data_IF_979888631132
#
_entry.id   IF_979888631132
#
_cell.length_a   1.000
_cell.length_b   1.000
_cell.length_c   1.000
_cell.angle_alpha   90.00
_cell.angle_beta   90.00
_cell.angle_gamma   90.00
#
_symmetry.space_group_name_H-M   'P 1'
#
loop_
_entity.id
_entity.type
_entity.pdbx_description
1 polymer ?
#
# COMPACT_ATOMS: atom_id res chain seq x y z
N UNK A 1 14.19 8.87 -27.90
CA UNK A 1 12.48 8.36 -28.28
C UNK A 1 11.41 8.05 -27.10
N UNK A 2 11.18 8.70 -26.29
CA UNK A 2 10.29 8.43 -25.58
C UNK A 2 9.16 7.65 -25.86
N UNK A 3 8.75 6.12 -25.66
CA UNK A 3 7.72 5.63 -26.03
C UNK A 3 6.64 5.97 -25.05
N UNK A 4 6.00 6.79 -25.28
CA UNK A 4 4.67 7.46 -24.78
C UNK A 4 4.12 5.56 -24.37
N UNK A 5 3.81 5.94 -22.79
CA UNK A 5 2.95 5.06 -21.74
C UNK A 5 1.77 4.67 -22.67
N UNK A 6 0.87 4.01 -23.84
CA UNK A 6 -0.05 3.55 -23.82
C UNK A 6 -0.18 2.65 -22.73
N UNK A 7 -1.59 3.60 -21.69
CA UNK A 7 -2.12 2.94 -20.35
C UNK A 7 -3.51 2.48 -21.16
N UNK A 8 -3.38 1.22 -20.99
CA UNK A 8 -5.16 0.36 -21.61
C UNK A 8 -6.10 1.14 -20.72
N UNK A 9 -7.06 0.72 -21.33
CA UNK A 9 -8.34 1.67 -20.53
C UNK A 9 -9.50 0.48 -20.04
N UNK A 10 -7.98 -0.24 -19.31
CA UNK A 10 -8.66 -0.81 -18.31
C UNK A 10 -9.30 -0.83 -16.99
N UNK A 11 -8.58 0.39 -16.63
CA UNK A 11 -8.64 0.81 -15.25
C UNK A 11 -10.18 1.39 -15.11
N UNK A 12 -10.79 1.77 -13.88
CA UNK A 12 -11.71 2.61 -13.26
C UNK A 12 -11.16 3.48 -13.27
N UNK A 13 -12.33 4.54 -13.01
CA UNK A 13 -11.83 5.91 -12.56
C UNK A 13 -10.93 6.47 -11.64
N UNK A 14 -11.78 5.52 -10.47
CA UNK A 14 -11.54 5.74 -9.38
C UNK A 14 -10.67 4.56 -8.78
N UNK A 15 -9.10 4.59 -7.49
CA UNK A 15 -8.77 3.82 -7.26
C UNK A 15 -9.11 3.88 -5.34
N UNK A 16 -10.48 2.93 -5.58
CA UNK A 16 -11.18 2.98 -4.07
C UNK A 16 -10.33 1.59 -3.22
N UNK A 17 -9.98 0.85 -3.93
CA UNK A 17 -9.66 -0.67 -3.04
C UNK A 17 -8.84 -1.80 -4.10
N UNK A 18 -8.75 -2.86 -2.98
CA UNK A 18 -7.97 -3.63 -4.46
C UNK A 18 -9.11 -4.56 -4.48
N UNK A 19 -9.83 -4.60 -3.52
CA UNK A 19 -11.20 -5.38 -4.00
C UNK A 19 -11.89 -4.97 -5.04
N UNK A 20 -11.48 -4.24 -5.83
CA UNK A 20 -12.43 -3.59 -7.17
C UNK A 20 -11.33 -4.09 -8.44
N UNK A 21 -10.15 -4.23 -8.13
CA UNK A 21 -9.31 -4.92 -8.87
C UNK A 21 -9.21 -6.18 -9.37
N UNK A 22 -8.79 -6.37 -10.77
CA UNK A 22 -8.62 -7.85 -11.38
C UNK A 22 -7.16 -8.09 -11.01
N UNK A 23 -6.86 -9.62 -11.44
CA UNK A 23 -5.18 -9.54 -11.30
C UNK A 23 -4.16 -8.79 -12.39
N UNK A 24 -4.96 -9.23 -13.42
CA UNK A 24 -4.18 -8.47 -14.53
C UNK A 24 -3.26 -6.57 -14.11
N UNK A 25 -4.78 -6.18 -13.78
CA UNK A 25 -4.49 -4.67 -13.52
C UNK A 25 -3.53 -4.62 -12.43
N UNK A 26 -3.55 -5.26 -11.61
CA UNK A 26 -2.51 -5.72 -10.34
C UNK A 26 -1.32 -5.63 -10.93
N UNK A 27 -0.54 -6.93 -11.74
CA UNK A 27 0.17 -6.51 -12.88
C UNK A 27 0.50 -5.72 -13.32
N UNK A 28 -0.05 -5.25 -14.06
CA UNK A 28 -0.14 -4.24 -15.48
C UNK A 28 0.50 -2.75 -14.63
N UNK A 29 0.21 -2.73 -12.99
CA UNK A 29 0.41 -1.28 -12.44
C UNK A 29 1.84 -2.27 -11.74
N UNK A 30 1.94 -3.24 -11.50
CA UNK A 30 3.73 -3.53 -11.04
C UNK A 30 4.57 -3.34 -12.22
N UNK A 31 4.11 -3.30 -13.61
CA UNK A 31 5.02 -3.13 -14.76
C UNK A 31 5.14 -1.72 -15.10
N UNK A 32 4.25 -0.92 -14.82
CA UNK A 32 4.10 0.29 -15.08
C UNK A 32 5.38 0.49 -13.68
N UNK A 33 5.06 -0.01 -12.73
CA UNK A 33 5.64 0.75 -11.80
C UNK A 33 7.17 0.52 -11.60
N UNK A 34 7.75 -1.02 -12.42
CA UNK A 34 9.09 -0.78 -13.16
C UNK A 34 9.71 0.43 -14.16
N UNK A 35 8.96 0.76 -14.64
CA UNK A 35 8.92 2.04 -15.84
C UNK A 35 9.38 3.28 -15.05
N UNK A 36 8.45 3.25 -14.26
CA UNK A 36 8.88 4.58 -13.35
C UNK A 36 9.61 4.25 -12.01
N UNK A 37 10.21 3.69 -11.68
CA UNK A 37 11.15 3.36 -10.67
C UNK A 37 12.35 4.03 -11.79
N UNK A 38 12.45 3.35 -12.93
CA UNK A 38 13.51 3.51 -13.88
C UNK A 38 13.93 4.79 -14.43
N UNK A 39 12.47 6.00 -14.32
CA UNK A 39 12.34 7.06 -14.43
C UNK A 39 13.28 8.23 -13.34
N UNK A 40 12.52 7.06 -11.94
CA UNK A 40 13.48 7.84 -10.47
C UNK A 40 14.73 7.60 -10.29
N UNK A 41 15.27 7.16 -11.33
CA UNK A 41 17.27 7.05 -10.81
C UNK A 41 17.63 8.15 -12.24
N UNK A 42 16.91 8.86 -12.79
CA UNK A 42 17.41 9.38 -13.88
C UNK A 42 18.17 10.85 -13.17
N UNK A 43 18.70 11.36 -13.82
CA UNK A 43 19.61 12.97 -13.21
C UNK A 43 18.04 13.42 -13.08
N UNK A 44 17.27 14.29 -13.52
CA UNK A 44 16.15 14.66 -13.79
C UNK A 44 15.06 13.35 -13.77
N UNK A 45 14.57 12.88 -12.48
CA UNK A 45 13.28 12.13 -12.30
C UNK A 45 11.78 12.92 -12.66
N UNK A 46 11.71 13.37 -13.84
CA UNK A 46 10.77 14.20 -14.01
C UNK A 46 10.19 13.63 -15.55
N UNK A 47 8.58 13.31 -15.54
CA UNK A 47 8.30 13.10 -16.94
C UNK A 47 6.62 14.30 -16.78
N UNK A 48 6.69 14.45 -18.28
CA UNK A 48 4.74 15.70 -18.49
C UNK A 48 4.06 14.52 -18.35
N UNK A 49 3.85 13.42 -17.58
CA UNK A 49 2.64 12.51 -18.27
C UNK A 49 1.43 13.64 -17.29
N UNK A 50 1.60 14.50 -16.25
CA UNK A 50 0.29 15.20 -15.40
C UNK A 50 0.61 16.22 -15.65
N UNK A 51 1.24 16.82 -16.84
CA UNK A 51 1.28 18.23 -17.29
C UNK A 51 -0.27 19.16 -17.33
N UNK A 52 -0.66 19.94 -16.92
CA UNK A 52 -1.76 21.18 -16.88
C UNK A 52 -2.61 19.99 -16.26
N UNK A 53 -2.35 19.07 -15.56
CA UNK A 53 -3.91 18.24 -14.13
C UNK A 53 -3.34 19.25 -12.93
N UNK A 54 -4.07 18.93 -11.88
CA UNK A 54 -4.38 19.22 -10.45
C UNK A 54 -4.62 18.03 -10.05
N UNK A 55 -3.67 17.78 -8.77
CA UNK A 55 -3.65 16.90 -7.99
C UNK A 55 -3.82 17.14 -6.64
N UNK A 56 -5.03 17.35 -5.72
CA UNK A 56 -5.60 17.70 -4.78
C UNK A 56 -4.72 16.41 -3.49
N UNK A 57 -4.69 16.87 -2.36
CA UNK A 57 -4.19 15.90 -1.35
C UNK A 57 -5.25 16.61 -0.24
N UNK A 58 -6.22 15.74 -0.02
CA UNK A 58 -7.16 15.65 0.94
C UNK A 58 -7.74 14.77 2.08
N UNK A 59 -6.32 15.11 3.10
CA UNK A 59 -6.39 14.67 4.60
C UNK A 59 -7.03 14.96 5.66
N UNK A 60 -7.60 13.79 6.09
CA UNK A 60 -8.29 14.01 7.37
C UNK A 60 -7.72 13.26 8.47
N UNK A 61 -6.63 12.20 8.26
CA UNK A 61 -5.78 11.73 8.99
C UNK A 61 -4.77 12.45 8.93
N UNK A 62 -3.70 12.93 9.84
CA UNK A 62 -2.47 13.26 9.56
C UNK A 62 -1.73 11.92 9.38
N UNK A 63 -1.09 12.49 8.60
CA UNK A 63 -0.16 11.19 7.66
C UNK A 63 1.29 11.91 6.70
N UNK A 64 2.06 12.20 7.74
CA UNK A 64 3.21 13.28 6.65
C UNK A 64 3.92 12.10 6.05
N UNK A 65 3.92 11.02 5.66
CA UNK A 65 4.80 9.87 4.81
C UNK A 65 3.72 9.80 3.71
N UNK A 66 2.55 9.24 3.59
CA UNK A 66 2.08 9.57 2.42
C UNK A 66 1.31 10.16 2.07
N UNK A 67 1.22 11.73 2.64
CA UNK A 67 1.12 12.95 1.88
C UNK A 67 2.12 13.18 0.91
N UNK A 68 3.15 13.42 1.74
CA UNK A 68 4.82 13.27 0.90
C UNK A 68 5.07 12.53 0.02
N UNK A 69 4.59 11.58 0.08
CA UNK A 69 4.67 10.41 -0.81
C UNK A 69 4.46 10.47 -2.67
N UNK A 70 3.00 11.16 -1.83
CA UNK A 70 1.84 11.73 -3.20
C UNK A 70 2.22 12.80 -3.70
N UNK A 71 2.50 13.85 -2.79
CA UNK A 71 3.02 14.81 -3.28
C UNK A 71 3.91 14.81 -4.34
N UNK A 72 5.33 14.24 -4.02
CA UNK A 72 6.03 13.93 -4.38
C UNK A 72 6.04 13.15 -6.11
N UNK A 73 5.02 12.00 -5.54
CA UNK A 73 4.80 11.54 -7.26
C UNK A 73 4.44 12.61 -8.11
N UNK A 74 3.64 13.43 -7.72
CA UNK A 74 2.40 14.32 -8.55
C UNK A 74 3.53 15.55 -8.97
N UNK A 75 5.02 15.95 -8.29
CA UNK A 75 5.27 16.97 -9.04
C UNK A 75 6.40 16.33 -9.69
N UNK A 76 6.69 15.00 -9.67
CA UNK A 76 7.57 14.19 -10.60
C UNK A 76 6.84 13.74 -11.89
N UNK A 77 5.33 13.74 -11.86
CA UNK A 77 4.35 13.60 -13.29
C UNK A 77 4.21 14.78 -13.89
N UNK A 78 4.78 16.45 -12.97
CA UNK A 78 4.39 17.60 -13.58
C UNK A 78 3.36 18.19 -13.50
N UNK A 79 2.40 17.58 -12.28
CA UNK A 79 1.16 17.81 -11.89
C UNK A 79 1.28 18.99 -11.13
N UNK A 80 0.24 20.51 -11.23
CA UNK A 80 0.11 21.22 -9.83
C UNK A 80 -0.67 20.49 -8.72
N UNK A 81 0.26 20.96 -7.29
CA UNK A 81 -0.68 20.21 -6.09
C UNK A 81 -1.27 21.26 -5.52
N UNK A 82 -2.35 20.57 -4.74
CA UNK A 82 -3.36 21.87 -3.92
C UNK A 82 -2.77 20.70 -2.38
N UNK A 83 -3.11 21.67 -1.47
CA UNK A 83 -2.71 20.40 -0.34
C UNK A 83 -4.27 20.94 0.47
N UNK A 84 -4.70 20.25 1.05
CA UNK A 84 -5.84 20.28 2.03
C UNK A 84 -5.27 19.57 3.36
N UNK A 85 -5.50 20.33 4.26
CA UNK A 85 -5.13 20.08 5.71
C UNK A 85 -6.38 20.32 6.80
N UNK A 86 -7.32 19.19 7.19
CA UNK A 86 -8.49 19.45 8.22
C UNK A 86 -7.70 20.14 9.13
N UNK A 87 -6.76 20.17 9.99
CA UNK A 87 -6.33 20.91 11.10
C UNK A 87 -6.04 22.19 11.41
N UNK A 88 -6.23 22.93 9.81
CA UNK A 88 -5.96 24.06 9.76
C UNK A 88 -7.53 25.06 8.92
N UNK A 89 -8.36 23.85 8.80
CA UNK A 89 -9.48 24.30 7.76
C UNK A 89 -10.51 24.86 8.24
N UNK A 90 -11.75 25.34 7.73
CA UNK A 90 -12.93 25.43 7.99
C UNK A 90 -13.89 24.51 8.72
N UNK A 91 -13.70 23.40 8.68
CA UNK A 91 -14.28 22.19 9.15
C UNK A 91 -14.09 22.14 10.15
N UNK A 92 -13.52 23.08 11.37
CA UNK A 92 -13.42 23.08 12.97
C UNK A 92 -14.50 23.85 12.90
N UNK A 93 -15.02 24.70 12.05
CA UNK A 93 -16.29 25.35 11.98
C UNK A 93 -17.62 24.65 11.56
N UNK A 94 -17.70 23.81 11.34
CA UNK A 94 -18.88 22.70 11.22
C UNK A 94 -19.04 22.47 9.58
N UNK A 95 -18.26 22.84 8.63
CA UNK A 95 -17.97 22.55 7.55
C UNK A 95 -18.43 20.98 6.92
N UNK A 96 -19.24 20.75 6.19
CA UNK A 96 -19.29 19.04 6.37
C UNK A 96 -18.28 18.64 4.76
N UNK A 97 -18.23 17.17 4.88
CA UNK A 97 -16.94 16.67 4.23
C UNK A 97 -17.35 16.89 2.66
N UNK A 98 -18.83 17.08 2.79
CA UNK A 98 -19.41 17.14 0.80
C UNK A 98 -18.93 18.38 0.23
N UNK A 99 -19.42 19.24 1.27
CA UNK A 99 -18.90 20.53 0.78
C UNK A 99 -17.52 21.52 0.75
N UNK A 100 -16.36 20.51 1.43
CA UNK A 100 -15.25 20.81 1.86
C UNK A 100 -14.64 20.03 0.18
N UNK A 101 -15.11 18.52 -0.42
CA UNK A 101 -15.02 18.27 -1.73
C UNK A 101 -15.37 19.30 -2.51
N UNK A 102 -16.73 19.62 -2.88
CA UNK A 102 -17.42 20.82 -3.54
C UNK A 102 -16.63 21.97 -3.84
N UNK A 103 -15.64 22.85 -3.08
CA UNK A 103 -15.02 23.64 -2.88
C UNK A 103 -13.67 23.20 -3.51
N UNK A 104 -12.76 21.93 -2.88
CA UNK A 104 -12.03 21.46 -3.60
C UNK A 104 -12.03 20.97 -5.15
N UNK A 105 -13.30 20.44 -5.65
CA UNK A 105 -13.59 20.59 -6.97
C UNK A 105 -13.25 21.48 -7.74
N UNK A 106 -14.26 22.59 -7.36
CA UNK A 106 -14.40 23.59 -8.07
C UNK A 106 -12.93 24.86 -8.00
N UNK A 107 -11.95 24.31 -7.91
CA UNK A 107 -10.54 24.89 -7.95
C UNK A 107 -9.55 23.97 -9.51
N UNK A 108 -10.89 23.25 -9.94
CA UNK A 108 -10.30 22.62 -11.15
C UNK A 108 -9.51 20.86 -10.64
N UNK A 109 -9.67 20.85 -9.53
CA UNK A 109 -8.70 19.26 -9.32
C UNK A 109 -9.23 18.08 -10.21
N UNK A 110 -8.49 17.80 -10.88
CA UNK A 110 -8.47 16.56 -11.64
C UNK A 110 -8.24 15.39 -11.01
N UNK A 111 -7.52 15.10 -9.60
CA UNK A 111 -7.24 13.90 -9.41
C UNK A 111 -7.42 14.31 -7.47
N UNK A 112 -8.81 13.61 -6.14
CA UNK A 112 -8.43 13.51 -5.13
C UNK A 112 -7.72 12.83 -4.46
N UNK A 113 -6.73 12.93 -3.75
CA UNK A 113 -6.06 11.56 -3.40
C UNK A 113 -6.40 11.54 -1.65
N UNK A 114 -7.30 10.97 -1.44
CA UNK A 114 -8.25 10.90 -0.26
C UNK A 114 -7.85 10.41 1.34
N UNK A 115 -7.52 10.73 2.37
CA UNK A 115 -7.48 9.94 3.82
C UNK A 115 -8.03 10.52 4.75
N UNK A 116 -8.80 9.38 4.99
CA UNK A 116 -10.17 9.79 6.15
C UNK A 116 -10.16 8.58 7.15
N UNK A 117 -10.29 8.49 9.18
CA UNK A 117 -10.65 7.70 10.00
C UNK A 117 -11.77 6.73 9.07
N UNK A 118 -12.77 7.28 9.24
CA UNK A 118 -13.80 6.63 8.33
C UNK A 118 -13.69 5.54 7.20
N UNK A 119 -14.02 4.02 7.09
CA UNK A 119 -14.06 3.43 6.34
C UNK A 119 -14.87 4.05 5.21
N UNK A 120 -15.09 3.50 3.75
CA UNK A 120 -15.67 4.29 2.76
C UNK A 120 -15.86 5.50 2.50
N UNK A 121 -15.43 6.33 3.44
CA UNK A 121 -14.83 7.48 2.42
C UNK A 121 -14.91 8.11 1.76
N UNK A 122 -13.58 7.42 0.50
CA UNK A 122 -12.94 7.77 -0.36
C UNK A 122 -14.35 7.45 -1.80
N UNK A 123 -14.75 6.19 -1.75
CA UNK A 123 -16.02 6.02 -2.12
C UNK A 123 -17.35 6.68 -2.46
N UNK A 124 -17.75 7.37 -1.03
CA UNK A 124 -18.75 8.46 -0.79
C UNK A 124 -18.34 9.73 -1.74
N UNK A 125 -16.92 9.94 -1.67
CA UNK A 125 -16.29 10.90 -2.22
C UNK A 125 -15.95 11.27 -3.52
N UNK A 126 -15.98 9.68 -4.15
CA UNK A 126 -15.83 9.76 -5.62
C UNK A 126 -17.28 9.91 -6.30
N UNK A 127 -18.66 9.80 -5.51
CA UNK A 127 -19.62 10.02 -6.01
C UNK A 127 -20.34 11.51 -5.59
N UNK A 128 -19.54 12.50 -5.66
CA UNK A 128 -19.67 13.82 -5.37
C UNK A 128 -18.85 14.70 -6.26
N UNK A 129 -17.79 14.04 -7.32
CA UNK A 129 -16.56 14.95 -7.77
C UNK A 129 -16.81 14.24 -8.73
N UNK A 130 -16.25 15.05 -10.11
CA UNK A 130 -15.49 14.69 -11.43
C UNK A 130 -14.65 13.94 -11.35
N UNK A 131 -13.73 14.64 -10.25
CA UNK A 131 -11.96 14.22 -10.58
C UNK A 131 -11.99 12.91 -10.19
N UNK A 132 -10.80 11.86 -10.51
CA UNK A 132 -10.49 10.58 -10.18
C UNK A 132 -10.18 10.71 -8.67
N UNK A 133 -10.61 9.65 -7.93
CA UNK A 133 -10.04 9.26 -6.79
C UNK A 133 -9.62 8.82 -6.30
N UNK A 134 -8.32 8.46 -5.33
CA UNK A 134 -7.35 8.04 -5.28
C UNK A 134 -7.72 7.64 -3.38
N UNK A 135 -8.00 6.52 -2.94
CA UNK A 135 -8.18 5.92 -1.51
C UNK A 135 -6.45 6.39 -0.97
N UNK A 136 -5.83 6.91 -0.06
CA UNK A 136 -4.62 7.24 0.62
C UNK A 136 -4.80 6.39 2.02
N UNK A 137 -5.89 5.32 2.09
CA UNK A 137 -6.02 5.41 3.17
C UNK A 137 -7.77 5.51 4.02
N UNK A 138 -8.46 4.79 4.50
CA UNK A 138 -9.87 4.97 4.67
C UNK A 138 -10.31 3.89 6.20
N UNK A 139 -10.15 4.76 7.50
CA UNK A 139 -10.77 3.69 8.41
C UNK A 139 -9.50 2.98 8.71
N UNK A 140 -10.62 1.42 9.00
CA UNK A 140 -9.47 -0.05 9.05
C UNK A 140 -10.38 -0.73 7.62
N UNK A 141 -10.16 -0.04 6.43
CA UNK A 141 -10.74 -0.66 5.49
C UNK A 141 -9.58 -1.08 4.39
N UNK A 142 -9.53 0.20 3.56
CA UNK A 142 -8.17 -0.22 2.86
C UNK A 142 -7.19 0.67 2.84
N UNK A 143 -6.12 0.40 2.21
CA UNK A 143 -5.02 1.23 2.20
C UNK A 143 -4.14 0.87 0.71
N UNK A 144 -5.12 1.11 -0.75
CA UNK A 144 -4.71 -0.13 -1.59
C UNK A 144 -3.16 0.39 -2.31
N UNK A 145 -3.02 1.74 -2.08
CA UNK A 145 -1.39 2.39 -2.55
C UNK A 145 -0.39 1.54 -1.72
N UNK A 146 -0.61 1.76 -0.44
CA UNK A 146 0.52 0.33 0.24
C UNK A 146 0.23 -0.78 0.28
N UNK A 147 -0.61 -1.93 -0.55
CA UNK A 147 -0.55 -2.88 -0.83
C UNK A 147 -0.01 -3.15 -2.21
N UNK A 148 -0.46 -2.14 -3.16
CA UNK A 148 0.75 -2.31 -4.40
C UNK A 148 2.16 -1.82 -4.34
N UNK A 149 2.55 -1.15 -3.30
CA UNK A 149 3.95 -0.81 -2.52
C UNK A 149 4.42 -2.06 -2.31
N UNK A 150 3.58 -2.60 -1.29
CA UNK A 150 4.38 -3.89 -0.78
C UNK A 150 4.38 -5.14 -1.48
N UNK A 151 3.39 -4.99 -2.50
CA UNK A 151 3.47 -6.51 -4.13
C UNK A 151 4.77 -6.02 -4.79
N UNK A 152 5.11 -5.10 -4.96
CA UNK A 152 5.92 -4.29 -5.64
C UNK A 152 7.32 -4.46 -5.18
N UNK A 153 7.27 -4.50 -3.95
CA UNK A 153 8.86 -4.78 -3.28
C UNK A 153 8.59 -6.21 -3.09
N UNK A 154 7.96 -6.80 -2.89
CA UNK A 154 7.78 -8.86 -2.72
C UNK A 154 8.44 -8.91 -4.45
N UNK A 155 8.15 -8.59 -5.41
CA UNK A 155 8.15 -8.74 -6.66
C UNK A 155 10.02 -7.82 -7.34
N UNK A 156 10.09 -7.54 -6.16
CA UNK A 156 11.95 -6.68 -6.63
C UNK A 156 12.05 -7.58 -6.06
N UNK A 157 12.22 -8.62 -5.13
CA UNK A 157 13.13 -8.90 -4.29
C UNK A 157 12.99 -10.63 -4.25
N UNK A 158 12.02 -11.26 -4.99
CA UNK A 158 12.14 -12.51 -5.15
C UNK A 158 11.49 -12.66 -6.64
N UNK A 159 11.08 -11.75 -7.73
CA UNK A 159 10.76 -11.92 -9.00
C UNK A 159 9.01 -12.76 -9.33
N UNK A 160 8.40 -13.10 -8.33
CA UNK A 160 6.85 -13.42 -8.41
C UNK A 160 6.60 -13.62 -7.32
N UNK A 161 5.44 -13.37 -6.65
CA UNK A 161 4.08 -13.12 -5.70
C UNK A 161 3.80 -14.86 -5.76
N UNK A 162 3.50 -15.34 -6.82
CA UNK A 162 2.78 -16.81 -7.32
C UNK A 162 3.55 -17.63 -6.46
N UNK A 163 2.60 -18.64 -5.67
CA UNK A 163 3.56 -19.78 -4.95
C UNK A 163 3.74 -19.31 -3.89
N UNK A 164 4.33 -17.68 -3.48
CA UNK A 164 4.79 -17.52 -2.57
C UNK A 164 4.05 -17.81 -1.04
N UNK A 165 4.40 -17.88 0.44
CA UNK A 165 4.06 -18.25 1.37
C UNK A 165 4.53 -16.90 2.26
N UNK A 166 3.29 -16.07 2.58
CA UNK A 166 3.71 -14.84 3.36
C UNK A 166 2.87 -14.83 4.78
N UNK A 167 3.71 -14.93 5.21
CA UNK A 167 2.79 -14.16 7.04
C UNK A 167 2.53 -12.94 7.13
N UNK A 168 1.12 -12.30 7.96
CA UNK A 168 0.81 -11.27 8.67
C UNK A 168 1.24 -11.41 9.68
N UNK A 169 1.43 -10.96 10.69
CA UNK A 169 1.46 -11.21 11.94
C UNK A 169 0.91 -9.60 12.73
N UNK A 170 0.28 -9.94 13.85
CA UNK A 170 -0.22 -8.82 14.94
C UNK A 170 -1.61 -8.57 14.77
N UNK A 171 -1.92 -7.15 14.53
CA UNK A 171 -3.44 -6.81 14.78
C UNK A 171 -3.84 -6.77 13.68
N UNK A 172 -4.41 -8.00 13.16
CA UNK A 172 -5.30 -7.74 11.73
C UNK A 172 -6.49 -7.09 11.93
N UNK A 173 -6.75 -7.35 13.33
CA UNK A 173 -8.02 -6.61 13.14
C UNK A 173 -8.61 -4.82 12.69
N UNK A 174 -7.25 -4.31 12.93
CA UNK A 174 -7.80 -3.25 13.20
C UNK A 174 -6.47 -2.26 12.00
N UNK A 175 -6.05 -3.32 11.27
CA UNK A 175 -4.95 -3.02 10.07
C UNK A 175 -5.54 -3.15 8.61
N UNK A 176 -6.19 -1.44 7.87
CA UNK A 176 -6.44 -1.74 6.76
C UNK A 176 -5.09 -1.84 6.06
N UNK A 177 -4.07 -2.18 6.24
CA UNK A 177 -3.15 -2.38 5.22
C UNK A 177 -2.95 -4.02 5.39
N UNK A 178 -2.93 -4.83 6.63
CA UNK A 178 -3.42 -6.25 5.99
C UNK A 178 -4.65 -6.46 5.24
N UNK A 179 -5.43 -5.64 5.41
CA UNK A 179 -6.57 -6.43 5.02
C UNK A 179 -6.63 -5.66 3.10
N UNK A 180 -6.19 -5.05 2.53
CA UNK A 180 -5.64 -4.82 1.62
C UNK A 180 -4.37 -5.87 1.21
N UNK A 181 -3.70 -5.96 2.36
CA UNK A 181 -2.61 -6.86 1.25
C UNK A 181 -3.10 -8.42 1.02
N UNK A 182 -3.75 -8.83 2.11
CA UNK A 182 -4.52 -10.34 1.89
C UNK A 182 -5.06 -10.19 0.47
N UNK A 183 -5.91 -9.44 0.39
CA UNK A 183 -6.76 -9.32 -1.21
C UNK A 183 -5.41 -9.11 -2.30
N UNK A 184 -4.77 -8.45 -2.12
CA UNK A 184 -3.24 -8.09 -3.11
C UNK A 184 -2.76 -9.07 -3.31
N UNK A 185 -2.17 -9.95 -2.13
CA UNK A 185 -1.09 -10.76 -2.46
C UNK A 185 -2.05 -12.18 -2.83
N UNK A 186 -2.90 -12.13 -2.57
CA UNK A 186 -3.87 -13.65 -2.72
C UNK A 186 -4.65 -13.94 -4.30
N UNK A 187 -4.81 -12.57 -4.76
CA UNK A 187 -4.59 -11.93 -6.41
C UNK A 187 -3.59 -12.32 -7.38
N UNK A 188 -2.63 -12.31 -6.75
CA UNK A 188 -1.27 -12.13 -7.21
C UNK A 188 -0.35 -13.74 -7.11
N UNK A 189 -1.40 -14.49 -6.36
CA UNK A 189 -1.02 -16.26 -5.90
C UNK A 189 -0.31 -16.24 -5.10
N UNK A 190 -0.11 -15.48 -4.28
CA UNK A 190 0.05 -15.60 -2.94
C UNK A 190 -0.49 -16.73 -2.18
N UNK A 191 0.42 -17.91 -1.10
CA UNK A 191 -0.34 -17.97 0.11
C UNK A 191 -0.37 -17.65 1.08
N UNK A 192 -1.36 -16.62 1.92
CA UNK A 192 -1.05 -15.76 3.41
C UNK A 192 -1.40 -16.57 4.38
N UNK A 193 -0.80 -16.53 5.63
CA UNK A 193 -1.12 -16.89 7.07
C UNK A 193 -1.23 -15.93 7.79
N UNK A 194 -1.93 -15.55 8.26
CA UNK A 194 -2.64 -15.10 9.18
C UNK A 194 -2.13 -15.29 10.85
N UNK A 195 -1.41 -14.90 11.46
CA UNK A 195 -0.91 -14.82 12.82
C UNK A 195 -1.28 -14.05 13.80
N UNK A 196 -1.76 -13.96 14.26
CA UNK A 196 -2.65 -13.11 15.44
C UNK A 196 -3.43 -13.57 16.30
N UNK A 197 -3.28 -13.58 17.48
CA UNK A 197 -4.46 -14.12 18.46
C UNK A 197 -6.19 -13.67 18.41
N UNK A 198 -6.78 -14.57 18.49
CA UNK A 198 -8.08 -14.66 18.07
C UNK A 198 -9.08 -13.50 18.33
N UNK A 199 -8.58 -12.72 19.34
CA UNK A 199 -9.24 -11.43 19.80
C UNK A 199 -8.78 -10.16 18.94
N UNK A 200 -7.74 -10.37 18.14
CA UNK A 200 -6.91 -9.62 17.27
C UNK A 200 -7.29 -9.90 15.71
N UNK A 201 -8.41 -10.90 15.50
CA UNK A 201 -8.45 -10.79 14.21
C UNK A 201 -9.92 -10.62 13.79
N UNK A 202 -10.31 -10.26 12.54
CA UNK A 202 -11.74 -9.61 12.34
C UNK A 202 -13.26 -10.85 12.30
N UNK A 203 -14.10 -10.49 12.60
CA UNK A 203 -15.10 -11.59 12.42
C UNK A 203 -15.25 -11.32 11.16
N UNK A 204 -15.83 -12.70 10.80
CA UNK A 204 -15.83 -13.24 9.25
C UNK A 204 -14.47 -13.68 8.89
N UNK A 205 -13.35 -13.86 9.53
CA UNK A 205 -12.02 -14.07 8.93
C UNK A 205 -12.27 -15.45 8.10
N UNK A 206 -13.47 -16.42 8.36
CA UNK A 206 -13.33 -17.92 7.84
C UNK A 206 -14.02 -17.10 6.06
N UNK A 207 -14.21 -16.39 6.08
CA UNK A 207 -14.59 -15.71 4.57
C UNK A 207 -13.74 -15.29 3.77
N UNK A 208 -12.19 -14.92 4.50
CA UNK A 208 -11.08 -14.96 3.70
C UNK A 208 -10.48 -15.92 3.28
N UNK A 209 -9.32 -15.88 1.86
CA UNK A 209 -8.72 -16.91 1.84
C UNK A 209 -7.19 -17.24 2.04
N UNK A 210 -7.20 -17.51 3.31
CA UNK A 210 -5.90 -17.13 3.81
C UNK A 210 -6.01 -18.81 5.04
N UNK A 211 -4.90 -18.94 5.80
CA UNK A 211 -4.44 -19.65 6.43
C UNK A 211 -4.56 -18.91 8.06
N UNK A 212 -4.76 -19.46 9.10
CA UNK A 212 -4.36 -18.42 10.44
C UNK A 212 -4.00 -19.74 11.17
N UNK A 213 -3.24 -18.76 12.00
CA UNK A 213 -1.86 -19.60 13.37
C UNK A 213 -1.94 -18.74 14.73
N UNK A 214 -2.24 -19.32 15.51
CA UNK A 214 -1.73 -17.99 16.56
C UNK A 214 -0.59 -18.18 17.20
N UNK A 215 0.32 -19.35 17.07
CA UNK A 215 2.12 -19.57 16.82
C UNK A 215 2.59 -19.30 16.38
N UNK A 216 3.33 -18.01 16.08
CA UNK A 216 4.62 -17.93 14.96
C UNK A 216 4.90 -18.63 14.75
N UNK A 217 6.17 -19.54 15.93
CA UNK A 217 6.82 -20.06 15.46
C UNK A 217 6.61 -21.62 14.88
N UNK A 218 5.48 -22.10 15.08
CA UNK A 218 4.97 -22.80 13.83
C UNK A 218 4.93 -23.11 12.50
N UNK A 219 5.08 -21.51 11.94
CA UNK A 219 4.86 -21.41 10.76
C UNK A 219 5.96 -20.85 9.80
N UNK A 220 6.94 -20.06 10.87
CA UNK A 220 7.70 -18.77 10.50
C UNK A 220 9.09 -19.39 9.50
N UNK A 221 8.90 -21.02 9.68
CA UNK A 221 9.75 -21.80 8.82
C UNK A 221 9.65 -21.98 7.66
N UNK A 222 8.55 -22.39 7.06
CA UNK A 222 7.43 -22.04 5.86
C UNK A 222 7.30 -20.81 5.11
N UNK A 223 7.67 -20.02 5.65
CA UNK A 223 6.86 -18.18 4.90
C UNK A 223 8.65 -18.11 4.38
N UNK A 224 8.30 -17.78 3.58
CA UNK A 224 9.20 -16.73 2.48
C UNK A 224 9.27 -14.84 2.48
N UNK A 225 8.30 -14.72 3.27
CA UNK A 225 7.95 -12.98 3.28
C UNK A 225 7.44 -13.20 5.33
N UNK A 226 7.49 -11.96 5.70
CA UNK A 226 6.83 -11.96 6.69
C UNK A 226 6.41 -10.25 6.83
N UNK A 227 5.23 -10.39 7.29
CA UNK A 227 4.86 -8.49 7.23
C UNK A 227 4.00 -8.11 8.89
N UNK A 228 5.00 -7.63 9.38
CA UNK A 228 4.36 -6.72 10.76
C UNK A 228 3.63 -5.63 10.32
N UNK A 229 2.17 -6.07 11.17
CA UNK A 229 1.09 -5.28 11.16
C UNK A 229 1.38 -4.55 12.66
N UNK A 230 1.17 -3.07 12.92
CA UNK A 230 1.17 -2.33 14.54
C UNK A 230 0.27 -3.61 15.37
N UNK A 231 1.52 -3.59 16.24
CA UNK A 231 0.93 -3.83 17.80
C UNK A 231 0.73 -2.24 18.48
N UNK A 232 -0.40 -2.25 19.05
CA UNK A 232 -0.64 -1.05 19.71
C UNK A 232 0.31 -0.91 21.28
N UNK A 233 0.91 -2.09 21.39
CA UNK A 233 1.44 -1.86 22.84
C UNK A 233 2.73 -1.40 22.25
N UNK A 234 3.44 -1.41 21.38
CA UNK A 234 4.75 -1.37 21.15
C UNK A 234 4.84 0.31 20.80
N UNK A 235 6.12 0.74 22.41
CA UNK A 235 6.13 2.60 22.47
C UNK A 235 6.46 3.13 21.34
N UNK A 236 5.92 4.37 21.19
CA UNK A 236 5.44 5.35 20.30
C UNK A 236 6.87 6.01 19.69
N UNK A 237 7.54 5.45 19.04
CA UNK A 237 8.66 6.01 18.82
C UNK A 237 9.50 5.59 17.19
N UNK A 238 8.45 4.36 16.66
CA UNK A 238 9.16 4.36 15.29
C UNK A 238 7.87 3.49 14.45
N UNK A 239 7.16 4.10 13.48
CA UNK A 239 6.65 4.11 13.01
C UNK A 239 6.63 2.38 12.23
N UNK A 240 5.50 1.00 12.18
CA UNK A 240 5.70 0.41 11.29
C UNK A 240 5.59 0.49 10.10
N UNK A 241 5.80 1.12 9.13
CA UNK A 241 6.22 1.12 7.76
C UNK A 241 7.79 1.01 7.75
N UNK A 242 8.38 1.53 8.58
CA UNK A 242 10.02 1.28 8.68
C UNK A 242 10.37 0.12 8.88
N UNK A 243 9.86 -1.04 9.51
CA UNK A 243 9.95 -2.21 10.20
C UNK A 243 9.88 -3.08 9.32
N UNK A 244 9.19 -3.23 8.06
CA UNK A 244 8.85 -4.64 7.33
C UNK A 244 10.05 -4.99 6.36
N UNK A 245 11.05 -4.09 6.61
CA UNK A 245 12.59 -4.25 5.72
C UNK A 245 13.43 -5.40 6.75
N UNK A 246 13.45 -5.23 8.07
CA UNK A 246 14.10 -5.77 8.38
C UNK A 246 14.23 -7.34 8.75
N UNK A 247 12.91 -7.68 8.38
CA UNK A 247 12.77 -9.29 8.58
C UNK A 247 12.55 -9.87 6.93
N UNK A 248 12.74 -10.00 5.86
CA UNK A 248 13.41 -10.51 4.98
C UNK A 248 14.97 -11.62 5.40
N UNK A 249 14.63 -12.51 6.00
CA UNK A 249 15.26 -13.49 6.54
C UNK A 249 16.59 -13.66 5.75
N UNK A 250 16.87 -13.51 5.75
CA UNK A 250 18.63 -14.07 5.15
C UNK A 250 18.67 -15.49 5.59
N UNK A 251 17.83 -16.31 4.88
CA UNK A 251 18.20 -17.68 5.09
C UNK A 251 19.52 -17.84 5.05
N UNK A 252 20.28 -17.52 6.09
CA UNK A 252 21.71 -18.31 6.16
C UNK A 252 21.62 -19.53 5.27
N UNK A 253 22.15 -19.77 4.31
CA UNK A 253 22.82 -20.81 3.71
C UNK A 253 23.60 -21.76 4.56
N UNK A 254 23.08 -22.65 5.03
CA UNK A 254 23.93 -23.95 5.57
C UNK A 254 24.76 -24.45 5.01
N UNK A 255 25.88 -23.96 5.09
CA UNK A 255 27.25 -24.41 4.51
C UNK A 255 27.61 -25.44 5.61
N UNK A 256 27.33 -26.58 4.49
CA UNK A 256 27.51 -27.97 5.48
C UNK A 256 29.16 -27.61 5.03
N UNK A 257 30.29 -27.78 6.10
CA UNK A 257 31.44 -28.06 6.58
C UNK A 257 31.50 -29.19 6.94
N UNK A 258 31.89 -29.91 5.74
CA UNK A 258 32.69 -31.51 5.76
C UNK A 258 33.49 -31.18 6.90
N UNK A 259 34.24 -32.06 7.61
CA UNK A 259 34.90 -32.44 8.40
C UNK A 259 36.18 -32.73 7.95
N UNK A 260 37.38 -32.48 7.86
CA UNK A 260 38.62 -33.44 7.68
C UNK A 260 39.85 -33.28 8.49
N UNK A 261 39.93 -34.14 9.40
CA UNK A 261 41.17 -34.39 10.29
C UNK A 261 42.20 -34.62 9.75
N UNK A 262 43.03 -35.22 10.33
CA UNK A 262 44.10 -35.14 10.04
C UNK A 262 45.55 -34.04 11.02
N UNK A 263 46.34 -34.24 11.66
CA UNK A 263 47.20 -35.21 12.18
C UNK A 263 48.60 -35.00 11.79
N UNK A 264 49.24 -34.93 13.35
CA UNK A 264 50.54 -35.12 13.03
C UNK A 264 51.85 -34.11 13.17
N UNK A 265 52.19 -34.01 14.28
CA UNK A 265 53.89 -33.26 14.51
C UNK A 265 54.33 -32.07 15.28
#
# INVERSE_FOLDING_TARGET
MSKDIEIPPMFNKHLLGIECMTREQLELILELTDRFAEIGERPIPKVPALRGRTVASVFFEDSTRTRLSFESAARRLSADTLTFAAGSSSLSKGESLRDTVEVISSYGADVLIVRHGMAGTPKRVSEWTQASVVNAGDGCHEHPTQALLDCYTLKQQRGSLDGMSIGIVGDIRHSRVARSNVLAFTSLGAKVTLIAPQTLLPASIEKWPVEISNVFDDVIAELDACYPVSYTHLRAHETPEHRVWRLVLEKKKGGGGGGGGGGGG
#
